data_IF_940634297452
#
_entry.id   IF_940634297452
#
_cell.length_a   1.000
_cell.length_b   1.000
_cell.length_c   1.000
_cell.angle_alpha   90.00
_cell.angle_beta   90.00
_cell.angle_gamma   90.00
#
_symmetry.space_group_name_H-M   'P 1'
#
loop_
_entity.id
_entity.type
_entity.pdbx_description
1 polymer ?
#
# COMPACT_ATOMS: atom_id res chain seq x y z
N UNK A 1 13.19 -4.75 -26.59
CA UNK A 1 12.76 -4.91 -25.07
C UNK A 1 12.97 -6.35 -24.37
N UNK A 2 11.95 -7.31 -25.07
CA UNK A 2 12.22 -8.89 -24.53
C UNK A 2 14.26 -9.21 -24.50
N UNK A 3 14.96 -8.78 -24.75
CA UNK A 3 16.53 -8.80 -25.16
C UNK A 3 17.27 -8.34 -24.01
N UNK A 4 16.63 -7.31 -23.40
CA UNK A 4 17.42 -6.52 -22.18
C UNK A 4 17.01 -7.05 -21.08
N UNK A 5 15.05 -7.66 -21.37
CA UNK A 5 14.87 -8.54 -20.02
C UNK A 5 15.69 -9.62 -19.77
N UNK A 6 16.00 -10.29 -20.71
CA UNK A 6 16.68 -11.45 -20.68
C UNK A 6 17.76 -11.50 -20.07
N UNK A 7 18.36 -10.04 -20.06
CA UNK A 7 20.38 -9.50 -19.76
C UNK A 7 20.23 -9.15 -18.32
N UNK A 8 18.79 -8.91 -17.49
CA UNK A 8 18.94 -8.31 -15.92
C UNK A 8 18.24 -9.27 -15.27
N UNK A 9 18.58 -10.52 -15.13
CA UNK A 9 17.37 -11.48 -14.28
C UNK A 9 16.63 -10.90 -13.00
N UNK A 10 17.06 -9.56 -12.38
CA UNK A 10 16.14 -9.14 -11.55
C UNK A 10 15.53 -8.32 -11.89
N UNK A 11 14.76 -8.18 -13.27
CA UNK A 11 13.71 -6.89 -13.74
C UNK A 11 12.12 -8.09 -14.10
N UNK A 12 13.11 -9.24 -13.74
CA UNK A 12 11.59 -10.53 -14.22
C UNK A 12 11.64 -10.67 -12.53
N UNK A 13 11.85 -10.42 -11.52
CA UNK A 13 11.65 -10.29 -10.08
C UNK A 13 10.92 -9.67 -9.41
N UNK A 14 9.45 -10.67 -8.97
CA UNK A 14 8.62 -9.74 -8.04
C UNK A 14 9.47 -9.12 -7.03
N UNK A 15 10.20 -9.71 -6.49
CA UNK A 15 10.72 -8.92 -4.93
C UNK A 15 11.66 -7.28 -5.59
N UNK A 16 12.23 -7.05 -6.49
CA UNK A 16 12.57 -5.84 -6.95
C UNK A 16 11.56 -5.25 -7.08
N UNK A 17 10.21 -5.35 -7.88
CA UNK A 17 8.72 -4.43 -7.87
C UNK A 17 8.11 -4.26 -6.66
N UNK A 18 8.23 -5.20 -5.88
CA UNK A 18 7.74 -5.04 -4.75
C UNK A 18 8.50 -3.53 -3.49
N UNK A 19 9.88 -3.81 -3.58
CA UNK A 19 10.71 -2.78 -3.51
C UNK A 19 10.39 -1.52 -4.08
N UNK A 20 10.47 -1.52 -5.42
CA UNK A 20 9.73 0.19 -5.40
C UNK A 20 8.25 0.57 -5.19
N UNK A 21 7.43 -0.27 -5.10
CA UNK A 21 6.14 -0.36 -5.02
C UNK A 21 6.16 0.78 -3.67
N UNK A 22 7.13 -0.08 -2.79
CA UNK A 22 7.25 0.48 -1.19
C UNK A 22 7.48 1.43 -0.82
N UNK A 23 8.90 1.71 -1.87
CA UNK A 23 9.46 3.32 -1.93
C UNK A 23 8.49 4.25 -2.33
N UNK A 24 7.92 4.16 -3.62
CA UNK A 24 6.90 4.72 -4.25
C UNK A 24 5.77 5.40 -3.37
N UNK A 25 4.91 4.31 -2.59
CA UNK A 25 3.78 4.35 -1.98
C UNK A 25 4.80 5.41 -0.74
N UNK A 26 5.61 5.06 -0.27
CA UNK A 26 6.27 5.87 1.68
C UNK A 26 6.49 7.25 0.52
N UNK A 27 6.65 6.98 -0.27
CA UNK A 27 7.28 8.65 -0.93
C UNK A 27 5.53 9.34 -1.19
N UNK A 28 4.71 8.77 -1.83
CA UNK A 28 3.52 9.30 -2.09
C UNK A 28 2.79 9.54 -0.83
N UNK A 29 2.89 8.60 0.37
CA UNK A 29 1.88 9.16 2.08
C UNK A 29 2.42 10.85 2.19
N UNK A 30 3.60 10.91 1.40
CA UNK A 30 4.16 12.76 1.96
C UNK A 30 3.03 13.44 1.46
N UNK A 31 2.25 12.76 0.20
CA UNK A 31 1.30 13.89 -0.52
C UNK A 31 0.20 13.86 -0.07
N UNK A 32 -0.33 12.57 0.26
CA UNK A 32 -1.22 12.50 0.45
C UNK A 32 -2.07 12.82 1.93
N UNK A 33 -1.22 12.58 2.80
CA UNK A 33 -1.06 13.45 4.44
C UNK A 33 -1.16 14.78 3.95
N UNK A 34 -0.13 14.92 3.40
CA UNK A 34 0.03 16.65 3.40
C UNK A 34 -1.35 17.16 2.92
N UNK A 35 -1.71 16.84 1.57
CA UNK A 35 -3.06 17.18 1.54
C UNK A 35 -4.59 16.84 2.51
N UNK A 36 -4.21 16.09 3.78
CA UNK A 36 -5.32 16.03 4.29
C UNK A 36 -5.41 16.35 5.31
N UNK A 37 -4.50 16.98 5.96
CA UNK A 37 -4.01 17.98 7.26
C UNK A 37 -3.72 19.14 6.56
N UNK A 38 -3.89 19.82 5.09
CA UNK A 38 -3.96 21.22 4.85
C UNK A 38 -5.30 21.85 5.09
N UNK A 39 -6.42 20.50 5.00
CA UNK A 39 -8.01 20.46 5.81
C UNK A 39 -8.22 21.40 7.11
N UNK A 40 -6.99 20.94 8.44
CA UNK A 40 -7.09 21.56 9.62
C UNK A 40 -6.07 22.41 9.22
N UNK A 41 -5.43 22.86 8.40
CA UNK A 41 -3.90 23.91 8.49
C UNK A 41 -2.96 23.21 9.51
N UNK A 42 -2.31 21.75 9.48
CA UNK A 42 -1.89 21.21 10.35
C UNK A 42 -1.85 21.86 12.03
N UNK A 43 -2.91 21.80 12.31
CA UNK A 43 -3.52 21.99 13.72
C UNK A 43 -2.18 21.70 15.03
N UNK A 44 -2.18 20.66 14.99
CA UNK A 44 -0.86 19.83 15.51
C UNK A 44 0.24 20.07 15.27
N UNK A 45 1.31 20.00 15.29
CA UNK A 45 2.85 19.92 14.95
C UNK A 45 3.10 18.50 14.59
N UNK A 46 2.66 17.68 15.62
CA UNK A 46 2.66 15.94 14.94
C UNK A 46 2.42 15.61 14.06
N UNK A 47 1.70 16.06 13.13
CA UNK A 47 1.07 15.94 12.09
C UNK A 47 1.88 16.15 11.10
N UNK A 48 3.23 17.03 11.17
CA UNK A 48 3.85 17.07 10.08
C UNK A 48 5.08 16.12 10.18
N UNK A 49 5.25 15.57 11.25
CA UNK A 49 5.84 14.11 11.43
C UNK A 49 5.61 12.44 10.20
N UNK A 50 4.87 12.66 9.88
CA UNK A 50 4.33 11.50 8.42
C UNK A 50 4.81 12.58 7.52
N UNK A 51 4.75 13.89 7.59
CA UNK A 51 4.95 14.08 5.88
C UNK A 51 6.48 14.20 6.02
N UNK A 52 7.45 14.33 6.72
CA UNK A 52 8.47 14.66 6.67
C UNK A 52 9.58 13.36 6.73
N UNK A 53 8.76 12.33 7.79
CA UNK A 53 9.31 11.07 7.95
C UNK A 53 9.93 10.53 6.48
N UNK A 54 8.32 10.59 5.88
CA UNK A 54 8.20 10.51 4.30
C UNK A 54 9.28 10.44 3.31
N UNK A 55 9.09 11.90 2.97
CA UNK A 55 9.64 13.08 2.14
C UNK A 55 11.57 12.15 2.22
N UNK A 56 12.13 12.10 3.87
CA UNK A 56 13.28 11.07 4.24
C UNK A 56 13.66 10.32 3.74
N UNK A 57 12.44 9.13 3.79
CA UNK A 57 12.86 7.23 4.11
C UNK A 57 12.51 7.33 2.69
N UNK A 58 11.82 7.27 1.37
CA UNK A 58 11.41 6.85 0.07
C UNK A 58 13.23 7.36 -0.70
N UNK A 59 13.60 8.21 -0.60
CA UNK A 59 14.96 8.56 -0.75
C UNK A 59 15.97 7.93 -0.26
N UNK A 60 16.03 7.43 0.91
CA UNK A 60 16.95 6.76 1.79
C UNK A 60 16.96 5.56 1.39
N UNK A 61 15.81 5.07 1.33
CA UNK A 61 15.81 3.31 0.45
C UNK A 61 15.73 2.89 -1.07
N UNK A 62 15.75 4.53 -1.92
CA UNK A 62 16.09 4.48 -3.48
C UNK A 62 17.32 4.38 -2.88
N UNK A 63 18.14 5.09 -2.16
CA UNK A 63 20.16 5.68 -1.81
C UNK A 63 20.02 3.53 -1.68
N UNK A 64 19.53 3.46 -0.38
CA UNK A 64 19.77 2.30 0.00
C UNK A 64 19.37 1.18 -1.39
N UNK A 65 18.84 0.95 -2.19
CA UNK A 65 18.97 -0.23 -3.16
C UNK A 65 20.05 0.16 -4.05
N UNK A 66 20.12 1.70 -4.11
CA UNK A 66 21.40 1.65 -4.92
C UNK A 66 22.60 1.67 -5.00
N UNK A 67 22.70 1.37 -3.03
CA UNK A 67 24.09 0.88 -3.07
C UNK A 67 24.04 -0.33 -2.85
N UNK A 68 23.08 -1.20 -2.03
CA UNK A 68 23.10 -2.69 -1.77
C UNK A 68 23.02 -3.53 -2.61
N UNK A 69 22.01 -3.18 -4.13
CA UNK A 69 21.88 -3.67 -4.94
C UNK A 69 20.11 -3.79 -5.24
N UNK A 70 19.98 -3.78 -6.29
CA UNK A 70 17.97 -3.64 -6.62
C UNK A 70 17.52 -4.69 -5.97
N UNK A 71 17.88 -5.96 -5.23
CA UNK A 71 16.94 -6.61 -4.36
C UNK A 71 17.99 -6.89 -3.01
N UNK A 72 16.91 -6.08 -2.47
CA UNK A 72 17.53 -6.26 -0.97
C UNK A 72 17.69 -7.57 -0.39
N UNK A 73 19.01 -7.52 0.91
CA UNK A 73 20.06 -8.61 1.45
C UNK A 73 19.10 -8.93 2.18
N UNK A 74 19.09 -10.45 3.02
CA UNK A 74 18.56 -11.17 3.87
C UNK A 74 19.44 -11.53 4.36
N UNK A 75 19.34 -11.73 6.05
CA UNK A 75 20.68 -12.32 7.12
C UNK A 75 21.19 -13.83 6.24
N UNK A 76 20.42 -14.57 5.53
CA UNK A 76 20.73 -15.94 4.88
C UNK A 76 21.31 -15.43 3.63
N UNK A 77 21.23 -14.15 2.72
CA UNK A 77 21.56 -14.24 1.30
C UNK A 77 21.82 -12.78 0.81
N UNK A 78 23.18 -12.66 0.65
CA UNK A 78 23.82 -11.25 -0.13
C UNK A 78 23.67 -11.61 -1.78
N UNK A 79 23.28 -10.62 -2.05
CA UNK A 79 23.72 -10.28 -3.77
C UNK A 79 25.36 -10.46 -3.95
N UNK A 80 25.55 -11.24 -4.41
CA UNK A 80 27.13 -11.34 -5.67
C UNK A 80 27.74 -10.24 -6.01
N UNK A 81 28.72 -10.11 -5.58
CA UNK A 81 29.48 -9.43 -5.88
C UNK A 81 29.54 -7.94 -5.61
N UNK A 82 29.09 -8.08 -4.26
CA UNK A 82 28.49 -6.92 -3.76
C UNK A 82 29.42 -6.85 -2.21
N UNK A 83 30.21 -5.78 -1.92
CA UNK A 83 31.02 -5.49 -0.56
C UNK A 83 30.08 -5.89 0.37
N UNK A 84 30.43 -6.34 1.74
CA UNK A 84 29.32 -6.68 2.77
C UNK A 84 28.94 -5.82 3.51
N UNK A 85 29.56 -4.79 3.50
CA UNK A 85 29.28 -3.49 4.31
C UNK A 85 28.42 -2.48 3.47
N UNK A 86 28.49 -3.12 2.22
CA UNK A 86 27.33 -2.26 2.00
C UNK A 86 26.02 -2.81 1.98
N UNK A 87 25.93 -4.37 1.38
CA UNK A 87 24.81 -5.01 2.10
C UNK A 87 24.25 -5.15 3.43
N UNK A 88 24.98 -4.67 4.36
CA UNK A 88 24.71 -4.94 5.88
C UNK A 88 23.88 -3.14 6.14
N UNK A 89 24.94 -2.17 5.30
CA UNK A 89 24.39 -0.77 5.74
C UNK A 89 22.90 -1.04 4.64
N UNK A 90 22.65 -1.05 3.38
CA UNK A 90 20.99 -1.17 2.98
C UNK A 90 20.20 -2.02 3.68
N UNK A 91 20.56 -3.22 4.26
CA UNK A 91 19.56 -3.74 4.98
C UNK A 91 19.07 -3.36 6.44
N UNK A 92 20.15 -2.31 7.06
CA UNK A 92 20.15 -1.88 8.12
C UNK A 92 19.38 -0.58 8.38
N UNK A 93 19.60 0.34 6.97
CA UNK A 93 18.33 1.35 6.34
C UNK A 93 17.21 0.98 6.45
N UNK A 94 17.03 -0.10 5.52
CA UNK A 94 15.70 -0.76 5.25
C UNK A 94 14.91 -1.37 6.29
N UNK A 95 15.46 -1.72 7.61
CA UNK A 95 15.02 -2.11 8.98
C UNK A 95 14.74 -0.98 9.19
N UNK A 96 15.57 0.06 9.71
CA UNK A 96 15.33 1.00 10.19
C UNK A 96 13.82 1.82 9.90
N UNK A 97 13.79 2.26 8.92
CA UNK A 97 12.57 2.87 7.93
C UNK A 97 11.63 1.85 7.94
N UNK A 98 11.23 0.61 7.64
CA UNK A 98 10.48 -0.12 8.40
C UNK A 98 9.81 -0.23 9.44
N UNK A 99 10.88 -0.36 10.95
CA UNK A 99 10.55 -0.04 11.86
C UNK A 99 10.08 1.62 12.07
N UNK A 100 10.44 2.13 12.18
CA UNK A 100 10.22 3.52 12.02
C UNK A 100 8.50 3.86 11.20
N UNK A 101 8.38 3.52 10.00
CA UNK A 101 7.20 3.07 9.56
C UNK A 101 5.88 2.49 9.95
N UNK A 102 6.17 1.44 10.98
CA UNK A 102 5.75 0.97 11.97
C UNK A 102 5.04 1.77 12.88
N UNK A 103 6.39 2.45 13.93
CA UNK A 103 6.08 3.41 15.35
C UNK A 103 5.15 4.29 14.31
N UNK A 104 5.14 5.31 13.19
CA UNK A 104 4.57 5.77 12.53
C UNK A 104 3.38 6.17 12.69
N UNK A 105 2.86 4.67 12.06
CA UNK A 105 1.38 4.33 11.27
C UNK A 105 0.59 4.28 13.14
N UNK A 106 1.23 3.21 13.91
CA UNK A 106 0.55 2.80 15.19
C UNK A 106 0.47 3.99 16.01
N UNK A 107 1.71 4.93 15.69
CA UNK A 107 1.43 6.63 16.58
C UNK A 107 0.38 7.18 16.60
N UNK A 108 0.48 7.27 14.62
CA UNK A 108 -0.73 8.30 14.25
C UNK A 108 -2.07 7.67 14.24
N UNK A 109 -2.23 6.52 13.98
CA UNK A 109 -3.64 5.60 14.91
C UNK A 109 -3.92 5.88 16.16
N UNK A 110 -2.96 5.97 17.51
CA UNK A 110 -3.43 6.20 18.41
C UNK A 110 -3.60 7.93 18.40
N UNK A 111 -3.09 8.41 18.08
CA UNK A 111 -3.45 9.78 18.42
C UNK A 111 -4.62 10.14 17.30
N UNK A 112 -4.98 9.79 16.12
CA UNK A 112 -6.67 9.77 16.05
C UNK A 112 -7.27 8.93 16.51
N UNK A 113 -7.21 8.21 17.43
CA UNK A 113 -8.02 7.43 18.28
C UNK A 113 -8.21 8.18 19.46
N UNK A 114 -7.29 9.43 19.99
CA UNK A 114 -7.11 10.28 20.76
C UNK A 114 -8.05 11.46 20.60
N UNK A 115 -8.49 12.07 19.35
CA UNK A 115 -9.05 13.12 18.88
C UNK A 115 -10.52 13.10 19.02
N UNK A 116 -11.05 13.95 19.55
CA UNK A 116 -12.47 14.27 19.06
C UNK A 116 -13.52 13.22 19.12
N UNK A 117 -13.16 11.81 18.01
CA UNK A 117 -13.90 11.13 17.62
C UNK A 117 -14.30 9.80 18.98
N UNK A 118 -13.32 9.11 20.22
CA UNK A 118 -13.60 8.40 20.86
C UNK A 118 -14.13 9.22 21.99
N UNK A 119 -14.00 10.53 22.33
CA UNK A 119 -14.98 11.07 23.75
C UNK A 119 -16.61 10.64 23.49
N UNK A 120 -16.75 10.37 22.48
CA UNK A 120 -18.44 10.21 21.99
C UNK A 120 -18.66 8.97 21.54
N UNK A 121 -18.23 7.63 21.34
CA UNK A 121 -18.38 6.47 20.77
C UNK A 121 -19.16 6.08 20.15
N UNK A 122 -20.17 6.87 19.28
CA UNK A 122 -21.48 6.75 18.37
C UNK A 122 -21.00 6.44 17.01
N UNK A 123 -22.30 5.76 16.14
CA UNK A 123 -21.93 5.18 14.63
C UNK A 123 -21.74 6.36 13.99
N UNK A 124 -22.63 7.63 14.58
CA UNK A 124 -22.37 8.98 13.93
C UNK A 124 -20.64 9.23 14.24
N UNK A 125 -20.57 9.51 14.75
CA UNK A 125 -18.84 9.69 14.80
C UNK A 125 -17.72 8.78 14.29
N UNK A 126 -18.29 7.55 14.34
CA UNK A 126 -17.69 6.37 13.49
C UNK A 126 -17.23 7.08 11.78
N UNK A 127 -18.42 7.10 11.59
CA UNK A 127 -18.59 7.67 9.89
C UNK A 127 -17.95 9.14 10.15
N UNK A 128 -18.14 10.10 10.55
CA UNK A 128 -18.34 11.43 10.35
C UNK A 128 -17.23 12.15 10.70
N UNK A 129 -15.92 11.31 10.87
CA UNK A 129 -14.46 12.06 11.56
C UNK A 129 -13.53 11.89 10.86
N UNK A 130 -12.06 12.51 10.82
CA UNK A 130 -10.64 11.83 10.41
C UNK A 130 -10.70 10.29 10.19
N UNK A 131 -10.04 9.97 8.97
CA UNK A 131 -10.32 8.55 9.03
C UNK A 131 -8.99 8.01 9.79
N UNK A 132 -9.43 7.22 10.62
CA UNK A 132 -8.60 6.59 11.69
C UNK A 132 -7.66 5.63 11.11
N UNK A 133 -8.06 4.62 9.67
CA UNK A 133 -7.22 3.91 9.65
C UNK A 133 -6.37 4.00 8.78
N UNK A 134 -6.43 5.37 7.86
CA UNK A 134 -5.39 6.17 7.23
C UNK A 134 -3.79 5.89 8.02
N UNK A 135 -3.66 6.08 8.87
CA UNK A 135 -1.96 5.97 9.88
C UNK A 135 -1.41 4.53 9.39
N UNK A 136 -2.53 3.35 9.27
CA UNK A 136 -2.45 2.10 8.86
C UNK A 136 -1.50 1.80 7.89
N UNK A 137 -1.56 2.78 6.97
CA UNK A 137 -1.05 2.25 5.77
C UNK A 137 0.69 2.65 5.90
N UNK A 138 1.13 3.11 6.81
CA UNK A 138 2.41 3.20 6.93
C UNK A 138 2.92 2.01 7.80
N UNK A 139 2.08 1.20 8.71
CA UNK A 139 2.15 0.29 9.60
C UNK A 139 2.36 -1.13 8.40
N UNK A 140 1.42 -0.74 7.39
CA UNK A 140 1.32 -2.27 6.17
C UNK A 140 2.52 -2.01 5.29
N UNK A 141 3.13 -0.52 5.28
CA UNK A 141 4.67 -0.33 4.28
C UNK A 141 5.46 -1.06 4.81
N UNK A 142 5.57 -0.27 6.34
CA UNK A 142 6.84 -0.89 7.28
C UNK A 142 6.87 -2.00 6.84
N UNK A 143 5.99 -2.97 7.60
CA UNK A 143 5.81 -4.58 7.47
C UNK A 143 6.13 -5.13 6.32
N UNK A 144 5.87 -4.78 4.87
CA UNK A 144 6.35 -4.91 3.40
C UNK A 144 7.87 -4.68 3.28
N UNK A 145 8.66 -3.67 4.03
CA UNK A 145 9.84 -3.54 4.00
C UNK A 145 10.67 -4.37 4.81
N UNK A 146 10.13 -4.35 6.00
CA UNK A 146 10.57 -5.51 6.67
C UNK A 146 10.72 -6.88 6.08
N UNK A 147 9.78 -7.74 5.21
CA UNK A 147 9.72 -8.57 4.94
C UNK A 147 10.29 -8.74 4.13
N UNK A 148 10.84 -8.05 2.85
CA UNK A 148 11.88 -7.89 1.96
C UNK A 148 13.20 -8.30 2.76
N UNK A 149 13.38 -8.18 4.11
CA UNK A 149 14.89 -8.01 4.28
C UNK A 149 14.62 -9.36 5.31
N UNK A 150 13.90 -9.79 6.26
CA UNK A 150 13.84 -10.99 6.44
C UNK A 150 13.66 -12.31 6.43
N UNK A 151 12.89 -12.19 4.87
CA UNK A 151 12.59 -13.80 4.53
C UNK A 151 12.98 -13.38 3.23
N UNK A 152 13.58 -14.38 2.03
CA UNK A 152 13.78 -14.56 1.24
C UNK A 152 12.85 -14.53 -0.16
N UNK A 153 13.01 -13.73 -0.89
CA UNK A 153 11.68 -13.30 -1.89
C UNK A 153 11.79 -14.27 -2.82
N UNK A 154 12.59 -15.41 -2.73
CA UNK A 154 12.81 -16.38 -3.62
C UNK A 154 11.97 -17.57 -3.33
N UNK A 155 11.23 -17.13 -2.34
CA UNK A 155 10.43 -18.09 -1.17
C UNK A 155 9.27 -18.37 -1.27
N UNK A 156 7.93 -19.31 -1.43
CA UNK A 156 6.96 -19.27 -1.25
C UNK A 156 6.27 -18.20 -0.02
N UNK A 157 6.91 -19.04 1.41
CA UNK A 157 6.81 -18.00 2.48
C UNK A 157 6.39 -16.46 2.50
N UNK A 158 7.63 -15.93 1.61
CA UNK A 158 7.31 -14.46 1.16
C UNK A 158 6.36 -14.00 0.52
N UNK A 159 6.10 -14.64 -0.70
CA UNK A 159 5.51 -14.37 -1.42
C UNK A 159 3.90 -14.31 -0.99
N UNK A 160 3.60 -15.55 -0.21
CA UNK A 160 2.46 -15.89 0.75
C UNK A 160 2.11 -14.39 1.73
N UNK A 161 3.06 -13.74 2.64
CA UNK A 161 3.16 -12.68 3.08
C UNK A 161 2.89 -11.37 2.39
N UNK A 162 3.65 -11.16 1.14
CA UNK A 162 2.82 -10.41 0.17
C UNK A 162 1.69 -10.20 -0.03
N UNK A 163 1.09 -11.44 -0.25
CA UNK A 163 -0.45 -11.72 -0.75
C UNK A 163 -1.65 -11.50 0.86
N UNK A 164 -1.03 -11.97 2.13
CA UNK A 164 -1.48 -11.48 3.04
C UNK A 164 -1.42 -9.64 3.46
N UNK A 165 -0.59 -9.15 3.62
CA UNK A 165 -0.06 -7.51 3.24
C UNK A 165 -1.29 -7.15 2.53
N UNK A 166 -1.41 -7.58 1.12
CA UNK A 166 -2.32 -6.84 0.16
C UNK A 166 -4.46 -7.14 0.78
N UNK A 167 -4.23 -8.81 1.39
CA UNK A 167 -5.24 -8.83 1.95
C UNK A 167 -5.60 -7.62 3.37
N UNK A 168 -4.64 -7.65 4.36
CA UNK A 168 -5.16 -6.81 5.22
C UNK A 168 -5.13 -5.33 4.55
N UNK A 169 -4.76 -4.95 3.81
CA UNK A 169 -5.17 -3.46 2.81
C UNK A 169 -5.95 -3.49 2.55
N UNK A 170 -6.65 -4.34 2.07
CA UNK A 170 -8.27 -4.65 1.16
C UNK A 170 -9.49 -4.59 2.17
N UNK A 171 -8.79 -5.21 3.51
CA UNK A 171 -10.57 -5.17 4.68
C UNK A 171 -9.83 -3.63 4.92
N UNK A 172 -8.91 -3.01 5.39
CA UNK A 172 -8.46 -1.37 5.64
C UNK A 172 -9.34 -0.81 5.14
N UNK A 173 -8.99 -1.08 3.86
CA UNK A 173 -10.07 -0.01 2.62
C UNK A 173 -11.07 -0.69 2.21
N UNK A 174 -11.71 -2.02 2.86
CA UNK A 174 -13.25 -2.01 2.90
C UNK A 174 -13.81 -1.54 4.24
N UNK A 175 -13.12 -1.33 5.53
CA UNK A 175 -13.43 -0.17 6.54
C UNK A 175 -13.80 1.30 6.14
N UNK A 176 -12.78 1.63 5.30
CA UNK A 176 -12.59 3.17 5.09
C UNK A 176 -13.66 3.20 3.97
N UNK A 177 -13.97 2.60 2.95
CA UNK A 177 -14.67 2.86 1.95
C UNK A 177 -16.26 2.68 2.98
N UNK A 178 -16.49 1.89 3.81
CA UNK A 178 -18.10 1.88 4.17
C UNK A 178 -18.34 2.72 4.92
N UNK A 179 -17.05 3.34 5.55
CA UNK A 179 -17.23 4.66 6.60
C UNK A 179 -17.31 5.84 5.87
N UNK A 180 -16.11 5.96 5.14
CA UNK A 180 -16.50 7.64 4.12
C UNK A 180 -17.72 7.66 3.15
N UNK A 181 -17.89 6.86 2.83
CA UNK A 181 -19.18 6.36 2.09
C UNK A 181 -20.83 6.28 2.66
N UNK A 182 -20.89 6.40 4.28
CA UNK A 182 -22.06 6.27 5.28
C UNK A 182 -22.16 7.86 5.03
N UNK A 183 -20.97 8.37 5.22
CA UNK A 183 -20.87 10.26 5.60
C UNK A 183 -21.91 10.88 4.66
N UNK A 184 -21.90 10.24 3.69
CA UNK A 184 -22.84 10.66 2.66
C UNK A 184 -24.32 9.78 2.25
N UNK A 185 -24.40 8.63 3.03
CA UNK A 185 -26.01 7.54 3.30
C UNK A 185 -25.33 7.21 1.94
N UNK A 186 -24.56 6.79 0.95
CA UNK A 186 -25.01 5.89 -0.01
C UNK A 186 -25.76 6.51 -1.01
N UNK A 187 -25.40 8.09 -1.36
CA UNK A 187 -26.31 8.55 -1.69
C UNK A 187 -26.53 8.16 -3.40
N UNK A 188 -25.58 8.10 -3.99
CA UNK A 188 -25.40 7.12 -5.12
C UNK A 188 -25.13 5.88 -5.28
N UNK A 189 -25.68 5.16 -6.18
CA UNK A 189 -25.73 3.34 -5.99
C UNK A 189 -24.23 3.45 -6.43
N UNK A 190 -23.69 3.91 -7.05
CA UNK A 190 -22.02 4.10 -7.58
C UNK A 190 -21.37 3.86 -6.29
N UNK A 191 -21.79 4.83 -5.33
CA UNK A 191 -20.72 4.40 -3.87
C UNK A 191 -20.52 2.79 -3.01
N UNK A 192 -21.59 1.97 -3.36
CA UNK A 192 -21.62 1.08 -3.15
C UNK A 192 -20.33 0.20 -3.56
N UNK A 193 -19.58 0.61 -5.00
CA UNK A 193 -18.60 -0.05 -5.56
C UNK A 193 -17.62 -0.09 -5.12
N UNK A 194 -16.91 0.77 -4.32
CA UNK A 194 -15.98 0.33 -3.46
C UNK A 194 -16.25 -0.23 -2.41
N UNK A 195 -17.18 0.07 -1.69
CA UNK A 195 -17.65 -1.36 -0.49
C UNK A 195 -17.44 -3.05 -1.15
N UNK A 196 -18.48 -3.15 -2.33
CA UNK A 196 -18.52 -4.16 -2.66
C UNK A 196 -17.46 -4.80 -3.37
N UNK A 197 -16.77 -4.29 -3.90
CA UNK A 197 -14.96 -4.47 -4.96
C UNK A 197 -13.85 -4.97 -3.36
N UNK A 198 -13.71 -3.99 -2.68
CA UNK A 198 -12.99 -4.43 -1.77
C UNK A 198 -13.12 -5.68 -0.64
N UNK A 199 -14.47 -5.49 -0.34
CA UNK A 199 -15.16 -6.97 0.36
C UNK A 199 -15.03 -8.04 -1.15
N UNK A 200 -15.23 -7.83 -1.93
CA UNK A 200 -14.68 -9.26 -3.20
C UNK A 200 -13.22 -9.54 -3.00
N UNK A 201 -12.43 -8.53 -3.22
CA UNK A 201 -10.60 -8.53 -3.05
C UNK A 201 -10.20 -8.83 -2.00
N UNK A 202 -10.56 -8.71 -1.01
CA UNK A 202 -10.47 -9.41 0.75
C UNK A 202 -10.80 -11.02 0.69
N UNK A 203 -11.96 -11.39 0.06
CA UNK A 203 -12.05 -12.36 0.10
C UNK A 203 -11.07 -13.43 -0.79
N UNK A 204 -11.12 -12.97 -2.09
CA UNK A 204 -10.29 -14.00 -2.99
C UNK A 204 -9.09 -14.06 -2.61
N UNK A 205 -8.23 -12.79 -2.15
CA UNK A 205 -6.88 -12.93 -1.39
C UNK A 205 -6.90 -13.49 0.02
N UNK A 206 -7.73 -13.62 0.56
CA UNK A 206 -7.78 -14.32 1.81
C UNK A 206 -7.86 -15.74 1.65
N UNK A 207 -8.81 -16.47 0.84
CA UNK A 207 -9.12 -17.66 -0.18
C UNK A 207 -7.61 -18.12 -0.74
N UNK A 208 -6.48 -17.18 -1.10
CA UNK A 208 -5.38 -17.69 -2.18
C UNK A 208 -4.67 -17.81 -0.87
N UNK A 209 -4.37 -17.16 0.14
CA UNK A 209 -3.49 -17.40 1.34
C UNK A 209 -3.88 -18.96 2.43
N UNK A 210 -5.14 -19.02 2.23
CA UNK A 210 -5.87 -20.75 2.46
C UNK A 210 -5.39 -22.04 2.07
N UNK A 211 -5.53 -21.33 0.18
CA UNK A 211 -5.05 -22.61 -0.49
C UNK A 211 -4.20 -21.73 -1.68
N UNK A 212 -3.08 -21.76 -1.29
CA UNK A 212 -1.91 -21.02 -2.31
C UNK A 212 -1.44 -21.65 -3.62
N UNK A 213 -1.77 -23.09 -3.51
CA UNK A 213 -1.33 -23.83 -4.86
C UNK A 213 -2.59 -23.56 -5.77
N UNK A 214 -3.43 -23.22 -5.56
CA UNK A 214 -4.65 -23.46 -6.09
C UNK A 214 -4.50 -22.54 -7.74
N UNK A 215 -4.02 -22.93 -8.82
CA UNK A 215 -3.82 -22.21 -10.12
C UNK A 215 -5.35 -21.28 -10.72
N UNK A 216 -6.74 -22.60 -11.16
CA UNK A 216 -7.77 -21.56 -10.81
C UNK A 216 -8.38 -20.30 -10.02
N UNK A 217 -7.94 -20.64 -8.53
CA UNK A 217 -8.12 -19.39 -7.32
C UNK A 217 -7.55 -18.47 -7.89
N UNK A 218 -5.72 -18.68 -7.83
CA UNK A 218 -5.06 -17.40 -8.32
C UNK A 218 -5.52 -16.50 -9.44
N UNK A 219 -5.54 -16.97 -10.72
CA UNK A 219 -6.06 -16.78 -11.92
C UNK A 219 -7.11 -16.12 -11.61
N UNK A 220 -8.29 -16.61 -11.33
CA UNK A 220 -9.36 -15.75 -10.56
C UNK A 220 -9.06 -14.06 -9.62
N UNK A 221 -8.37 -14.68 -8.91
CA UNK A 221 -7.81 -13.57 -7.87
C UNK A 221 -7.44 -12.62 -8.68
N UNK A 222 -6.30 -13.08 -9.56
CA UNK A 222 -5.82 -11.91 -10.81
C UNK A 222 -6.85 -11.20 -10.98
N UNK A 223 -7.62 -11.85 -11.45
CA UNK A 223 -8.56 -11.12 -12.74
C UNK A 223 -9.44 -10.17 -11.49
N UNK A 224 -9.93 -10.27 -10.16
CA UNK A 224 -10.31 -9.30 -9.92
C UNK A 224 -9.66 -8.25 -9.22
N UNK A 225 -8.09 -8.66 -8.66
CA UNK A 225 -7.61 -7.39 -8.98
C UNK A 225 -7.43 -6.30 -10.13
N UNK A 226 -7.29 -7.06 -11.25
CA UNK A 226 -7.61 -6.41 -12.52
C UNK A 226 -8.41 -5.36 -13.02
N UNK A 227 -9.73 -6.08 -12.71
CA UNK A 227 -11.19 -5.18 -12.32
C UNK A 227 -10.93 -4.20 -11.24
N UNK A 228 -10.77 -4.13 -10.11
CA UNK A 228 -10.24 -3.57 -9.19
C UNK A 228 -9.04 -2.46 -9.44
N UNK A 229 -8.22 -2.63 -10.41
CA UNK A 229 -7.48 -1.21 -11.59
C UNK A 229 -8.44 -0.45 -11.82
N UNK A 230 -9.72 -1.22 -12.78
CA UNK A 230 -10.68 -0.22 -13.14
C UNK A 230 -11.19 0.68 -12.34
N UNK A 231 -11.83 -0.44 -10.98
CA UNK A 231 -12.29 0.36 -10.34
C UNK A 231 -12.03 1.94 -9.78
N UNK A 232 -11.10 1.28 -9.32
CA UNK A 232 -9.85 2.56 -8.29
C UNK A 232 -9.68 3.72 -9.52
N UNK A 233 -9.33 3.43 -11.07
CA UNK A 233 -9.36 4.50 -12.00
C UNK A 233 -10.37 5.69 -12.44
N UNK A 234 -11.57 4.38 -12.44
CA UNK A 234 -13.02 5.23 -12.68
C UNK A 234 -13.52 5.91 -11.58
N UNK A 235 -13.27 5.43 -10.61
CA UNK A 235 -13.58 6.20 -9.03
C UNK A 235 -12.57 7.66 -8.88
N UNK A 236 -11.40 7.30 -8.85
CA UNK A 236 -10.52 8.77 -9.35
C UNK A 236 -11.64 9.55 -10.20
N UNK A 237 -11.65 9.34 -11.45
CA UNK A 237 -12.40 9.70 -12.55
C UNK A 237 -13.44 10.64 -11.98
N UNK A 238 -14.43 10.44 -11.07
CA UNK A 238 -15.82 9.96 -10.68
C UNK A 238 -15.03 11.67 -9.97
N UNK A 239 -14.37 10.92 -8.86
CA UNK A 239 -14.05 11.76 -7.29
C UNK A 239 -13.51 13.42 -8.18
N UNK A 240 -12.43 13.36 -9.41
CA UNK A 240 -12.01 14.55 -10.13
C UNK A 240 -12.74 15.38 -10.45
N UNK A 241 -14.08 14.72 -11.33
CA UNK A 241 -15.36 14.86 -11.84
C UNK A 241 -15.66 15.77 -11.29
N UNK A 242 -16.24 15.14 -9.89
CA UNK A 242 -17.44 16.26 -8.78
C UNK A 242 -16.54 17.75 -8.06
N UNK A 243 -15.26 17.39 -7.98
CA UNK A 243 -14.11 18.62 -7.35
C UNK A 243 -14.52 19.69 -8.70
N UNK A 244 -14.66 19.43 -9.94
CA UNK A 244 -14.52 19.70 -10.99
C UNK A 244 -15.81 21.01 -11.43
N UNK A 245 -16.63 20.09 -11.23
CA UNK A 245 -18.16 20.49 -11.80
C UNK A 245 -18.70 21.20 -10.46
N UNK A 246 -18.72 20.91 -9.25
CA UNK A 246 -19.26 21.37 -8.34
C UNK A 246 -17.99 22.47 -7.54
N UNK A 247 -17.67 23.15 -8.36
CA UNK A 247 -16.84 24.02 -7.63
C UNK A 247 -16.93 24.88 -6.58
N UNK A 248 -16.04 25.11 -5.48
CA UNK A 248 -16.26 25.78 -4.32
C UNK A 248 -15.59 27.21 -4.70
N UNK A 249 -15.41 28.22 -3.69
CA UNK A 249 -15.09 29.41 -3.84
C UNK A 249 -13.34 29.25 -5.00
N UNK A 250 -12.51 28.07 -4.89
CA UNK A 250 -11.36 27.86 -5.81
C UNK A 250 -11.49 26.62 -5.83
N UNK A 251 -10.74 26.64 -7.35
CA UNK A 251 -10.46 24.99 -7.84
C UNK A 251 -9.68 24.20 -6.41
N UNK A 252 -8.93 24.36 -5.90
CA UNK A 252 -8.15 24.10 -5.19
C UNK A 252 -9.09 24.29 -3.57
N UNK A 253 -9.88 24.97 -3.33
CA UNK A 253 -10.66 24.32 -2.34
C UNK A 253 -11.65 23.61 -2.80
N UNK A 254 -12.05 23.32 -3.75
CA UNK A 254 -12.96 21.82 -3.99
C UNK A 254 -12.15 20.68 -4.01
N UNK A 255 -10.87 20.62 -4.18
CA UNK A 255 -10.04 19.23 -4.54
C UNK A 255 -9.50 18.74 -2.43
N UNK A 256 -9.41 20.59 -2.18
CA UNK A 256 -9.28 20.23 -0.37
C UNK A 256 -10.91 20.00 0.41
N UNK A 257 -11.51 20.54 -0.05
CA UNK A 257 -12.56 20.52 0.76
C UNK A 257 -13.84 19.50 0.28
N UNK A 258 -13.72 18.97 -0.63
CA UNK A 258 -14.39 18.25 -1.96
C UNK A 258 -14.46 16.48 -1.47
N UNK A 259 -14.71 15.79 -2.43
CA UNK A 259 -14.64 14.33 -2.91
C UNK A 259 -13.00 14.19 -2.53
N UNK A 260 -12.35 13.18 -1.57
CA UNK A 260 -11.28 12.87 -1.78
C UNK A 260 -10.31 12.36 -2.89
N UNK A 261 -9.56 13.04 -4.15
CA UNK A 261 -9.17 12.76 -5.22
C UNK A 261 -8.46 11.27 -5.35
N UNK A 262 -7.26 11.13 -4.53
CA UNK A 262 -6.67 9.92 -4.16
C UNK A 262 -6.94 9.11 -3.89
N UNK A 263 -8.33 8.66 -3.08
CA UNK A 263 -8.78 7.39 -2.09
C UNK A 263 -9.04 6.60 -3.05
N UNK A 264 -9.79 6.93 -4.34
CA UNK A 264 -9.88 5.60 -5.16
C UNK A 264 -8.04 5.07 -5.53
N UNK A 265 -7.64 5.61 -5.66
CA UNK A 265 -6.32 5.25 -5.92
C UNK A 265 -5.96 4.26 -5.60
N UNK A 266 -6.16 3.92 -4.02
CA UNK A 266 -5.83 2.96 -2.94
C UNK A 266 -6.37 2.00 -3.20
N UNK A 267 -7.23 1.70 -4.43
CA UNK A 267 -7.58 0.26 -5.11
C UNK A 267 -6.81 -0.28 -5.93
N UNK A 268 -6.02 0.74 -6.60
CA UNK A 268 -4.92 0.61 -7.51
C UNK A 268 -3.48 -0.11 -6.95
N UNK A 269 -3.46 0.81 -5.92
CA UNK A 269 -2.11 0.44 -5.02
C UNK A 269 -2.31 -0.57 -4.35
N UNK A 270 -3.07 -1.67 -3.74
CA UNK A 270 -3.61 -2.70 -3.27
C UNK A 270 -3.82 -3.88 -4.23
N UNK A 271 -4.47 -3.15 -5.45
CA UNK A 271 -4.28 -4.34 -6.82
C UNK A 271 -3.30 -4.56 -7.35
N UNK A 272 -1.99 -3.81 -7.40
CA UNK A 272 -0.85 -3.83 -7.93
C UNK A 272 0.07 -5.38 -7.11
N UNK A 273 -0.44 -4.37 -5.10
CA UNK A 273 0.44 -5.69 -3.89
C UNK A 273 -0.17 -6.67 -4.56
N UNK A 274 -1.50 -6.61 -4.49
CA UNK A 274 -1.66 -8.06 -4.99
C UNK A 274 -1.27 -8.90 -6.22
N UNK A 275 -1.37 -8.03 -7.15
CA UNK A 275 -1.06 -8.92 -8.22
C UNK A 275 0.96 -9.38 -8.04
N UNK A 276 1.37 -8.52 -7.43
CA UNK A 276 2.46 -9.02 -7.52
C UNK A 276 3.05 -9.86 -6.11
N UNK A 277 2.27 -9.77 -5.15
CA UNK A 277 1.92 -11.32 -4.61
C UNK A 277 1.82 -12.84 -5.37
N UNK A 278 0.20 -12.75 -6.03
CA UNK A 278 -0.24 -13.44 -6.66
C UNK A 278 1.09 -13.79 -8.11
N UNK A 279 2.07 -13.07 -8.54
CA UNK A 279 3.15 -13.24 -9.52
C UNK A 279 3.99 -13.71 -8.62
N UNK A 280 4.83 -13.92 -7.81
CA UNK A 280 5.73 -14.03 -6.91
C UNK A 280 5.44 -15.85 -6.45
N UNK A 281 3.88 -15.88 -6.54
CA UNK A 281 3.52 -17.75 -5.81
C UNK A 281 3.29 -18.34 -7.10
N UNK A 282 3.31 -17.77 -8.46
CA UNK A 282 3.66 -18.72 -9.54
C UNK A 282 5.55 -18.80 -9.93
N UNK A 283 6.09 -17.33 -9.72
CA UNK A 283 7.88 -17.41 -10.95
C UNK A 283 8.06 -18.31 -9.45
N UNK A 284 7.54 -18.77 -8.03
CA UNK A 284 8.44 -19.88 -7.48
C UNK A 284 8.27 -21.21 -7.64
N UNK A 285 6.98 -21.32 -8.16
CA UNK A 285 6.81 -22.68 -8.87
C UNK A 285 7.96 -22.76 -9.87
N UNK A 286 8.16 -22.22 -10.80
CA UNK A 286 9.00 -22.06 -11.95
C UNK A 286 10.16 -22.46 -11.60
N UNK A 287 11.05 -22.18 -10.48
CA UNK A 287 12.35 -22.14 -9.82
C UNK A 287 12.47 -23.79 -9.33
N UNK A 288 11.35 -23.57 -8.50
CA UNK A 288 11.56 -25.73 -8.23
C UNK A 288 10.98 -26.57 -9.45
N UNK A 289 10.63 -26.55 -10.07
CA UNK A 289 10.15 -27.78 -11.13
C UNK A 289 11.76 -27.48 -11.81
N UNK A 290 12.57 -26.25 -12.05
CA UNK A 290 13.52 -26.58 -12.82
C UNK A 290 14.42 -27.04 -12.19
N UNK A 291 14.64 -27.67 -11.27
CA UNK A 291 15.61 -27.95 -10.18
C UNK A 291 15.29 -29.91 -9.57
N UNK A 292 14.42 -30.16 -10.13
CA UNK A 292 13.57 -31.18 -10.16
C UNK A 292 13.73 -32.33 -10.96
#
# INVERSE_FOLDING_TARGET
>A
MLRILRSKPWLARPLFWVELFAIGNIGFLAVDVAVAHQMNAFEHPAEYIPVAFSLACAPLLLVAMLVGGPEPATSRRRPEGRAPWRTSLARGIGLLIGFGSLVVGIAGLILHLRGDFFHDMTLKNLVYTAPFAAPLAYAGLGLLVMLNRMVDGRTKEWAAWVVVLAAGGWAGNFVLSLADHAQNGFFRPSEWTSVIGAAVAFGFLTAVVAVPDNRPLRAVAAAVMAIQLAIGLVGFGLHVHANVVRPSATLWASFLYGAPAFAPLLFDDLAILGLLGLWALEADKIEVDAYA
#
